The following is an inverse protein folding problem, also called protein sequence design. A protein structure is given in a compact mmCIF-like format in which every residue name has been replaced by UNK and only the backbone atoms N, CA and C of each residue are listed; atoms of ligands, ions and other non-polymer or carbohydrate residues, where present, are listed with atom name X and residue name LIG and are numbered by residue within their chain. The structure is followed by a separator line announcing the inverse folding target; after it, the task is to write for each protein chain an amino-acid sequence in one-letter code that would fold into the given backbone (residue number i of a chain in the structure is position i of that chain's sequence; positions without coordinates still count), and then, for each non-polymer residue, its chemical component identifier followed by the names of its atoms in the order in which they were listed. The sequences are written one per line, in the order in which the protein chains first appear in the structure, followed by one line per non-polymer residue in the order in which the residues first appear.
data_IF_976539980707
#
_entry.id   IF_976539980707
#
_cell.length_a   1.000
_cell.length_b   1.000
_cell.length_c   1.000
_cell.angle_alpha   90.00
_cell.angle_beta   90.00
_cell.angle_gamma   90.00
#
_symmetry.space_group_name_H-M   'P 1'
#
loop_
_entity.id
_entity.type
_entity.pdbx_description
1 polymer ?
#
# COMPACT_ATOMS: atom_id res chain seq x y z
N UNK A 1 11.23 40.71 -15.69
CA UNK A 1 10.68 39.19 -15.30
C UNK A 1 10.48 38.01 -16.32
N UNK A 2 10.78 38.08 -17.80
CA UNK A 2 10.80 36.41 -18.20
C UNK A 2 11.79 36.21 -18.20
N UNK A 3 12.70 36.29 -17.69
CA UNK A 3 13.84 35.15 -17.53
C UNK A 3 14.00 33.73 -16.45
N UNK A 4 13.14 33.76 -15.00
CA UNK A 4 12.76 32.90 -15.00
C UNK A 4 11.62 32.05 -14.89
N UNK A 5 10.29 31.87 -15.54
CA UNK A 5 9.39 31.26 -16.25
C UNK A 5 9.97 30.37 -17.41
N UNK A 6 11.00 30.74 -18.09
CA UNK A 6 11.56 29.89 -18.93
C UNK A 6 13.08 28.91 -18.37
N UNK A 7 13.34 29.05 -17.55
CA UNK A 7 14.45 28.42 -16.84
C UNK A 7 13.34 27.39 -16.02
N UNK A 8 12.29 28.00 -15.33
CA UNK A 8 11.19 26.67 -14.54
C UNK A 8 10.74 25.72 -15.66
N UNK A 9 10.49 26.47 -16.66
CA UNK A 9 10.06 25.47 -18.00
C UNK A 9 10.95 24.23 -18.26
N UNK A 10 12.00 24.97 -18.59
CA UNK A 10 13.14 23.69 -18.78
C UNK A 10 13.56 23.05 -17.59
N UNK A 11 13.60 23.35 -16.59
CA UNK A 11 13.36 21.87 -15.22
C UNK A 11 12.47 21.10 -15.16
N UNK A 12 11.23 22.03 -15.67
CA UNK A 12 10.01 20.60 -15.80
C UNK A 12 10.02 20.10 -17.18
N UNK A 13 10.57 19.95 -18.36
CA UNK A 13 10.59 19.60 -19.19
C UNK A 13 12.03 18.78 -18.95
N UNK A 14 12.90 18.71 -18.75
CA UNK A 14 14.08 17.69 -17.99
C UNK A 14 13.89 16.99 -17.21
N UNK A 15 12.98 17.17 -15.91
CA UNK A 15 12.07 16.44 -14.97
C UNK A 15 11.25 14.93 -15.44
N UNK A 16 10.47 15.93 -16.50
CA UNK A 16 9.62 14.87 -17.38
C UNK A 16 9.87 14.02 -18.22
N UNK A 17 11.16 14.50 -19.13
CA UNK A 17 12.07 13.62 -20.18
C UNK A 17 12.67 12.56 -19.08
N UNK A 18 13.64 12.96 -18.04
CA UNK A 18 14.15 11.79 -17.00
C UNK A 18 13.32 11.01 -16.73
N UNK A 19 11.93 11.13 -16.23
CA UNK A 19 10.65 10.67 -15.86
C UNK A 19 10.48 9.33 -16.79
N UNK A 20 9.83 9.65 -18.17
CA UNK A 20 9.30 8.72 -19.11
C UNK A 20 10.93 8.24 -19.72
N UNK A 21 12.44 8.30 -19.62
CA UNK A 21 13.24 7.76 -19.51
C UNK A 21 13.11 6.63 -18.86
N UNK A 22 13.08 6.72 -17.51
CA UNK A 22 13.35 5.93 -16.53
C UNK A 22 11.98 4.72 -16.40
N UNK A 23 10.95 4.91 -16.75
CA UNK A 23 9.91 4.26 -16.93
C UNK A 23 9.81 3.40 -18.04
N UNK A 24 10.58 3.88 -19.39
CA UNK A 24 10.77 3.20 -20.74
C UNK A 24 12.10 2.10 -20.22
N UNK A 25 13.24 2.31 -19.42
CA UNK A 25 14.40 2.02 -19.22
C UNK A 25 14.13 0.38 -18.37
N UNK A 26 13.20 0.67 -17.29
CA UNK A 26 13.24 -0.34 -16.55
C UNK A 26 11.44 -0.78 -16.84
N UNK A 27 10.68 -0.84 -17.77
CA UNK A 27 9.66 -1.25 -18.58
C UNK A 27 8.57 -1.17 -17.45
N UNK A 28 8.07 -0.03 -16.64
CA UNK A 28 7.00 0.54 -16.03
C UNK A 28 6.59 0.69 -15.99
N UNK A 29 4.60 0.90 -16.03
CA UNK A 29 3.72 1.61 -16.40
C UNK A 29 3.58 2.78 -15.41
N UNK A 30 3.94 2.87 -14.17
CA UNK A 30 4.49 4.33 -13.20
C UNK A 30 5.16 3.98 -12.44
N UNK A 31 5.81 4.84 -11.90
CA UNK A 31 6.93 5.42 -10.78
C UNK A 31 6.73 4.61 -9.91
N UNK A 32 7.90 4.05 -10.06
CA UNK A 32 8.22 3.08 -8.30
C UNK A 32 8.59 4.03 -7.62
N UNK A 33 8.29 3.98 -6.34
CA UNK A 33 8.42 4.37 -4.98
C UNK A 33 7.43 5.64 -4.98
N UNK A 34 6.26 5.59 -4.96
CA UNK A 34 5.52 6.70 -4.40
C UNK A 34 5.36 7.20 -2.94
N UNK A 35 5.42 7.73 -2.34
CA UNK A 35 5.15 8.07 -1.02
C UNK A 35 4.29 7.58 -0.01
N UNK A 36 2.81 7.12 -1.25
CA UNK A 36 1.61 7.20 -0.73
C UNK A 36 1.92 5.39 -1.29
N UNK A 37 1.63 4.81 0.19
CA UNK A 37 1.70 3.19 -0.13
C UNK A 37 0.21 3.08 -0.81
N UNK A 38 0.50 2.20 -1.99
CA UNK A 38 -0.29 1.67 -3.13
C UNK A 38 -0.68 0.59 -2.71
N UNK A 39 -1.94 -0.15 -2.13
CA UNK A 39 -2.14 -1.40 -1.84
C UNK A 39 -2.49 -2.33 -3.14
N UNK A 40 -2.80 -1.79 -4.45
CA UNK A 40 -2.54 -2.41 -5.69
C UNK A 40 -1.23 -3.23 -6.59
N UNK A 41 -0.43 -2.74 -5.49
CA UNK A 41 1.11 -3.33 -5.58
C UNK A 41 1.47 -4.51 -4.18
N UNK A 42 0.32 -5.23 -3.99
CA UNK A 42 0.48 -6.35 -2.75
C UNK A 42 0.85 -7.72 -3.48
N UNK A 43 2.28 -7.81 -2.83
CA UNK A 43 2.71 -9.10 -3.31
C UNK A 43 2.03 -10.43 -2.52
N UNK A 44 1.29 -11.10 -3.16
CA UNK A 44 0.19 -12.57 -2.60
C UNK A 44 1.48 -13.49 -2.57
N UNK A 45 2.08 -13.25 -1.64
CA UNK A 45 3.38 -14.53 -1.09
C UNK A 45 2.24 -15.39 -0.67
N UNK A 46 2.23 -16.84 -0.91
CA UNK A 46 1.90 -17.91 -0.39
C UNK A 46 1.42 -17.94 1.42
N UNK A 47 2.22 -17.50 2.14
CA UNK A 47 1.72 -16.82 3.52
C UNK A 47 0.48 -16.02 3.68
N UNK A 48 0.92 -14.90 3.11
CA UNK A 48 -0.13 -13.99 2.87
C UNK A 48 -1.58 -14.54 2.68
N UNK A 49 -1.30 -15.38 1.64
CA UNK A 49 -3.28 -15.96 1.49
C UNK A 49 -3.34 -16.68 2.52
N UNK A 50 -2.62 -17.95 2.77
CA UNK A 50 -2.89 -18.55 3.89
C UNK A 50 -3.29 -17.86 5.39
N UNK A 51 -2.84 -16.86 5.45
CA UNK A 51 -2.72 -15.67 6.77
C UNK A 51 -4.68 -14.95 6.47
N UNK A 52 -4.86 -14.54 5.32
CA UNK A 52 -5.63 -14.31 4.95
C UNK A 52 -6.99 -15.12 5.35
N UNK A 53 -6.78 -16.28 4.61
CA UNK A 53 -8.15 -17.12 4.68
C UNK A 53 -8.41 -17.74 6.14
N UNK A 54 -6.91 -17.71 7.21
CA UNK A 54 -7.37 -18.02 8.62
C UNK A 54 -8.33 -16.66 8.73
N UNK A 55 -7.45 -15.86 8.47
CA UNK A 55 -8.46 -14.91 9.13
C UNK A 55 -9.68 -14.63 8.65
N UNK A 56 -10.38 -14.81 7.36
CA UNK A 56 -12.00 -14.47 6.87
C UNK A 56 -12.60 -15.53 7.27
N UNK A 57 -11.87 -16.95 7.69
CA UNK A 57 -12.55 -17.91 8.29
C UNK A 57 -13.20 -17.61 9.67
N UNK A 58 -11.56 -17.59 10.64
CA UNK A 58 -12.53 -17.11 12.09
C UNK A 58 -13.11 -16.00 12.14
N UNK A 59 -13.19 -14.96 11.29
CA UNK A 59 -14.02 -13.67 11.05
C UNK A 59 -15.46 -14.33 11.45
N UNK A 60 -15.69 -15.47 10.10
CA UNK A 60 -17.03 -15.45 9.81
C UNK A 60 -17.36 -16.74 10.73
N UNK A 61 -16.68 -17.33 11.28
CA UNK A 61 -17.26 -18.18 12.63
C UNK A 61 -17.51 -17.35 13.50
N UNK A 62 -17.24 -15.70 14.05
CA UNK A 62 -17.28 -15.10 15.00
C UNK A 62 -16.35 -15.03 16.32
N UNK A 63 -14.98 -15.84 15.84
CA UNK A 63 -14.19 -15.78 16.80
C UNK A 63 -13.77 -14.49 17.43
N UNK A 64 -13.81 -14.23 18.82
CA UNK A 64 -13.72 -13.04 19.61
C UNK A 64 -12.52 -12.71 19.42
N UNK A 65 -11.61 -12.82 19.21
CA UNK A 65 -9.98 -12.54 19.38
C UNK A 65 -9.44 -13.43 18.48
N UNK A 66 -8.76 -12.38 17.32
CA UNK A 66 -7.37 -13.08 16.62
C UNK A 66 -6.60 -12.48 16.45
N UNK A 67 -5.13 -12.69 16.59
CA UNK A 67 -3.57 -11.96 17.19
C UNK A 67 -3.05 -12.51 15.77
N UNK A 68 -2.95 -12.05 15.28
CA UNK A 68 -1.16 -11.88 14.09
C UNK A 68 -0.08 -11.80 14.03
N UNK A 69 0.86 -12.90 14.28
CA UNK A 69 2.28 -12.91 14.65
C UNK A 69 2.72 -12.99 13.34
N UNK A 70 4.39 -12.84 13.58
CA UNK A 70 5.54 -12.58 12.25
C UNK A 70 6.49 -11.96 12.96
N UNK A 71 8.15 -12.22 12.43
CA UNK A 71 9.20 -11.06 12.50
C UNK A 71 8.70 -9.91 11.85
N UNK A 72 9.89 -9.18 12.20
CA UNK A 72 9.80 -7.46 11.40
C UNK A 72 9.65 -7.73 10.22
N UNK A 73 9.46 -6.89 9.38
CA UNK A 73 8.64 -6.66 7.47
C UNK A 73 8.23 -8.21 7.15
N UNK A 74 7.10 -8.60 7.72
CA UNK A 74 6.37 -10.00 7.33
C UNK A 74 5.47 -9.24 6.94
N UNK A 75 5.10 -8.06 6.82
CA UNK A 75 3.83 -7.57 5.95
C UNK A 75 2.33 -7.91 7.01
N UNK A 76 2.71 -7.76 8.59
CA UNK A 76 1.27 -7.73 9.12
C UNK A 76 0.69 -6.71 9.35
N UNK A 77 1.22 -5.85 9.06
CA UNK A 77 0.47 -4.37 9.08
C UNK A 77 -0.43 -4.42 7.73
N UNK A 78 0.31 -4.64 6.74
CA UNK A 78 -0.18 -5.01 5.47
C UNK A 78 -1.46 -5.51 5.13
N UNK A 79 -0.93 -7.03 5.67
CA UNK A 79 -2.12 -8.04 5.87
C UNK A 79 -3.53 -7.24 6.51
N UNK A 80 -3.28 -6.76 7.74
CA UNK A 80 -4.27 -5.93 8.51
C UNK A 80 -5.01 -5.10 7.89
N UNK A 81 -4.27 -4.67 7.12
CA UNK A 81 -4.62 -3.41 6.12
C UNK A 81 -6.05 -3.89 4.93
N UNK A 82 -5.34 -4.91 4.22
CA UNK A 82 -5.97 -5.71 3.34
C UNK A 82 -7.08 -6.35 3.38
N UNK A 83 -7.14 -7.04 5.16
CA UNK A 83 -8.31 -7.57 5.69
C UNK A 83 -9.42 -6.43 5.68
N UNK A 84 -9.15 -5.41 6.19
CA UNK A 84 -9.97 -4.32 6.36
C UNK A 84 -10.80 -3.94 4.75
N UNK A 85 -10.19 -3.44 3.88
CA UNK A 85 -10.51 -3.29 2.39
C UNK A 85 -11.28 -5.16 2.19
N UNK A 86 -11.16 -5.60 2.14
CA UNK A 86 -11.90 -7.13 1.56
C UNK A 86 -13.30 -6.82 2.80
N UNK A 87 -13.04 -6.09 4.05
CA UNK A 87 -14.79 -6.41 4.22
C UNK A 87 -16.33 -5.16 4.67
N UNK A 88 -15.69 -4.75 2.82
CA UNK A 88 -16.50 -3.52 2.46
C UNK A 88 -17.80 -4.10 2.56
N UNK A 89 -18.78 -4.07 2.83
CA UNK A 89 -19.93 -4.68 2.54
C UNK A 89 -21.15 -4.49 3.93
N UNK A 90 -21.15 -5.50 4.66
CA UNK A 90 -21.60 -6.18 5.76
C UNK A 90 -21.46 -5.99 7.08
N UNK A 91 -20.38 -5.14 7.00
CA UNK A 91 -19.27 -4.98 9.01
C UNK A 91 -18.98 -3.90 8.73
N UNK A 92 -19.37 -3.09 10.45
CA UNK A 92 -18.55 -2.32 10.92
C UNK A 92 -16.97 -2.14 11.20
N UNK A 93 -16.67 -1.77 10.61
CA UNK A 93 -14.87 -2.12 11.01
C UNK A 93 -14.20 -0.19 11.80
N UNK A 94 -13.59 -0.69 12.78
CA UNK A 94 -12.35 0.09 13.84
C UNK A 94 -11.58 0.08 13.28
N UNK A 95 -11.01 0.70 12.90
CA UNK A 95 -9.13 0.43 12.95
C UNK A 95 -8.27 1.38 13.71
N UNK A 96 -7.93 1.13 14.42
CA UNK A 96 -7.02 1.75 15.80
C UNK A 96 -5.30 1.22 15.51
N UNK A 97 -4.73 2.28 14.67
CA UNK A 97 -3.18 2.11 14.13
C UNK A 97 -2.62 2.48 15.25
N UNK A 98 -2.86 3.61 16.27
CA UNK A 98 -2.14 4.03 17.64
C UNK A 98 -2.58 3.01 18.77
N UNK A 99 -2.00 2.34 19.62
CA UNK A 99 -2.18 1.05 20.95
C UNK A 99 -2.09 2.93 21.99
N UNK A 100 -1.70 4.03 22.04
CA UNK A 100 -1.27 4.92 22.80
C UNK A 100 -2.29 5.68 22.58
N UNK A 101 -3.67 6.05 22.29
CA UNK A 101 -4.37 6.79 22.56
C UNK A 101 -4.87 7.44 24.02
N UNK A 102 -4.54 8.65 24.29
CA UNK A 102 -4.09 8.79 25.72
C UNK A 102 -6.24 9.04 26.00
#
# INVERSE_FOLDING_TARGET
MATTATALNAAVKKLVFKLIMYLSFFSLQEMPFSLTPNTQFFCALQPHNEAMQVLLTALKMGEGFIKVTGEVGTGKTLLCRKLLNSLAGDVVVAYLPNPYLP
#
